data_IF_083984622725
#
_entry.id   IF_083984622725
#
_cell.length_a   1.000
_cell.length_b   1.000
_cell.length_c   1.000
_cell.angle_alpha   90.00
_cell.angle_beta   90.00
_cell.angle_gamma   90.00
#
_symmetry.space_group_name_H-M   'P 1'
#
loop_
_entity.id
_entity.type
_entity.pdbx_description
1 polymer ?
#
# COMPACT_ATOMS: atom_id res chain seq x y z
N UNK A 1 22.05 -7.81 -5.72
CA UNK A 1 21.06 -9.00 -6.33
C UNK A 1 20.16 -8.29 -7.05
N UNK A 2 19.77 -8.40 -8.61
CA UNK A 2 19.37 -7.76 -9.30
C UNK A 2 17.76 -8.05 -9.46
N UNK A 3 16.75 -7.11 -9.17
CA UNK A 3 15.05 -7.38 -9.67
C UNK A 3 14.98 -6.26 -10.28
N UNK A 4 14.90 -6.02 -11.68
CA UNK A 4 14.60 -5.40 -12.90
C UNK A 4 13.92 -6.51 -13.11
N UNK A 5 12.13 -6.99 -12.96
CA UNK A 5 11.22 -7.72 -13.76
C UNK A 5 10.24 -7.48 -12.86
N UNK A 6 8.83 -6.32 -13.08
CA UNK A 6 7.76 -6.86 -13.95
C UNK A 6 7.37 -4.96 -14.44
N UNK A 7 7.51 -5.12 -15.73
CA UNK A 7 6.55 -4.21 -16.85
C UNK A 7 4.98 -3.72 -16.56
N UNK A 8 4.49 -3.07 -15.94
CA UNK A 8 3.16 -2.58 -16.00
C UNK A 8 2.35 -2.30 -14.81
N UNK A 9 3.05 -1.42 -14.29
CA UNK A 9 2.05 0.23 -13.60
C UNK A 9 2.62 1.27 -13.46
N UNK A 10 1.75 1.78 -13.36
CA UNK A 10 1.90 3.93 -13.87
C UNK A 10 3.23 3.67 -12.35
N UNK A 11 3.62 4.84 -13.24
CA UNK A 11 4.41 5.73 -13.01
C UNK A 11 4.80 5.92 -11.27
N UNK A 12 4.64 5.30 -10.43
CA UNK A 12 4.48 4.87 -8.92
C UNK A 12 5.99 4.78 -8.56
N UNK A 13 6.29 5.34 -7.57
CA UNK A 13 7.83 4.87 -6.71
C UNK A 13 7.90 3.68 -6.33
N UNK A 14 8.77 3.10 -6.33
CA UNK A 14 9.29 1.67 -5.85
C UNK A 14 8.70 1.11 -4.41
N UNK A 15 9.41 2.14 -3.43
CA UNK A 15 8.84 2.38 -2.03
C UNK A 15 7.27 2.28 -1.90
N UNK A 16 6.40 2.95 -2.55
CA UNK A 16 5.20 3.15 -2.68
C UNK A 16 4.56 1.86 -2.50
N UNK A 17 4.96 1.25 -4.30
CA UNK A 17 4.27 0.39 -4.98
C UNK A 17 4.93 -1.12 -4.13
N UNK A 18 6.20 -1.06 -3.09
CA UNK A 18 6.32 -2.18 -2.30
C UNK A 18 5.37 -2.67 -0.82
N UNK A 19 4.98 -0.91 -0.58
CA UNK A 19 3.87 -0.99 0.74
C UNK A 19 2.82 -1.16 -0.01
N UNK A 20 2.50 -0.71 -0.86
CA UNK A 20 0.82 -1.49 -1.92
C UNK A 20 0.73 -2.76 -2.14
N UNK A 21 1.72 -3.70 -2.22
CA UNK A 21 2.00 -5.12 -2.65
C UNK A 21 1.82 -5.66 -0.94
N UNK A 22 2.47 -5.44 -0.28
CA UNK A 22 2.81 -5.59 1.38
C UNK A 22 1.21 -5.31 2.34
N UNK A 23 0.30 -4.31 1.81
CA UNK A 23 -0.87 -4.42 2.40
C UNK A 23 -1.94 -5.25 1.83
N UNK A 24 -1.73 -5.67 0.50
CA UNK A 24 -2.63 -6.55 -0.35
C UNK A 24 -2.20 -8.00 0.47
N UNK A 25 -1.18 -8.46 0.73
CA UNK A 25 -0.78 -9.64 1.19
C UNK A 25 -1.32 -9.59 2.67
N UNK A 26 -1.13 -8.71 3.36
CA UNK A 26 -1.93 -8.39 4.70
C UNK A 26 -3.49 -8.37 4.82
N UNK A 27 -3.89 -8.07 3.67
CA UNK A 27 -5.58 -8.18 3.36
C UNK A 27 -6.37 -9.08 3.22
N UNK A 28 -5.11 -9.98 2.72
CA UNK A 28 -5.39 -11.11 1.98
C UNK A 28 -5.29 -12.21 3.51
N UNK A 29 -4.26 -12.12 4.68
CA UNK A 29 -4.14 -13.25 5.64
C UNK A 29 -5.30 -12.63 6.37
N UNK A 30 -5.74 -11.62 6.63
CA UNK A 30 -6.70 -10.71 7.47
C UNK A 30 -8.04 -11.96 7.44
N UNK A 31 -8.14 -11.81 6.00
CA UNK A 31 -9.64 -12.13 5.32
C UNK A 31 -9.81 -13.51 5.65
N UNK A 32 -8.66 -14.25 5.79
CA UNK A 32 -8.74 -16.02 5.99
C UNK A 32 -8.83 -15.90 7.73
N UNK A 33 -7.74 -15.09 8.06
CA UNK A 33 -7.88 -14.56 9.58
C UNK A 33 -8.15 -13.84 10.32
N UNK A 34 -9.47 -13.74 10.88
CA UNK A 34 -10.15 -12.62 11.17
C UNK A 34 -9.87 -12.33 12.84
N UNK A 35 -9.19 -13.34 13.42
CA UNK A 35 -9.28 -13.34 15.08
C UNK A 35 -7.56 -12.48 14.99
N UNK A 36 -6.61 -12.61 14.07
CA UNK A 36 -5.45 -12.28 13.74
C UNK A 36 -5.15 -10.32 14.24
N UNK A 37 -5.14 -10.25 15.23
CA UNK A 37 -5.02 -8.90 15.55
C UNK A 37 -3.87 -8.43 15.38
N UNK A 38 -2.71 -8.82 15.45
CA UNK A 38 -0.87 -8.25 15.31
C UNK A 38 -1.13 -8.13 13.82
N UNK A 39 -1.98 -9.08 13.11
CA UNK A 39 -1.67 -8.78 11.28
C UNK A 39 -2.88 -7.21 10.86
N UNK A 40 -3.93 -7.67 11.55
CA UNK A 40 -5.14 -6.07 11.54
C UNK A 40 -3.92 -4.75 11.80
N UNK A 41 -3.45 -4.41 12.94
CA UNK A 41 -2.97 -3.82 13.59
C UNK A 41 -1.55 -3.64 12.31
N UNK A 42 -0.71 -4.55 11.86
CA UNK A 42 0.41 -4.46 10.73
C UNK A 42 -0.50 -4.25 9.90
N UNK A 43 -1.65 -4.03 9.32
CA UNK A 43 -2.51 -3.58 8.26
C UNK A 43 -2.10 -2.13 8.31
N UNK A 44 -3.18 -1.67 9.65
CA UNK A 44 -3.06 -0.42 9.64
C UNK A 44 -1.80 0.83 9.91
N UNK A 45 -0.62 0.12 10.44
CA UNK A 45 -0.01 0.85 10.45
C UNK A 45 0.81 1.09 9.14
N UNK A 46 0.51 -0.19 8.15
CA UNK A 46 1.43 -0.36 6.82
C UNK A 46 0.51 1.06 5.52
N UNK A 47 -0.73 0.76 6.15
CA UNK A 47 -1.34 1.76 5.35
C UNK A 47 -1.57 3.21 5.90
N UNK A 48 -1.15 3.50 6.98
CA UNK A 48 -0.79 4.65 7.78
C UNK A 48 0.92 5.44 6.71
N UNK A 49 1.45 4.72 6.87
CA UNK A 49 2.61 4.36 6.25
C UNK A 49 3.04 5.03 4.81
N UNK A 50 1.95 4.38 3.29
CA UNK A 50 1.38 4.43 2.65
C UNK A 50 0.74 5.92 2.20
N UNK A 51 -0.32 6.25 2.96
CA UNK A 51 -0.55 7.94 3.42
C UNK A 51 0.31 8.69 3.12
N UNK A 52 1.46 8.26 3.77
CA UNK A 52 1.98 9.68 4.59
C UNK A 52 3.41 10.01 3.39
N UNK A 53 3.46 8.54 2.52
CA UNK A 53 4.53 8.93 1.77
C UNK A 53 3.29 9.26 0.31
N UNK A 54 2.29 8.62 0.15
CA UNK A 54 1.16 9.19 -0.80
C UNK A 54 1.65 10.73 -0.99
N UNK A 55 1.35 11.55 0.84
CA UNK A 55 1.72 13.26 1.00
C UNK A 55 2.92 13.54 0.91
N UNK A 56 3.65 12.71 0.96
CA UNK A 56 5.42 13.47 0.04
C UNK A 56 5.38 13.26 -0.97
N UNK A 57 4.98 12.53 -1.80
CA UNK A 57 4.85 12.34 -3.34
C UNK A 57 4.10 13.02 -4.04
N UNK A 58 2.89 13.62 -3.23
CA UNK A 58 1.95 14.38 -3.99
C UNK A 58 2.98 16.10 -3.45
N UNK A 59 3.53 16.47 -2.37
CA UNK A 59 4.07 18.06 -2.35
C UNK A 59 5.88 18.06 -2.77
N UNK A 60 6.08 16.96 -3.57
CA UNK A 60 7.64 16.51 -4.54
C UNK A 60 7.01 16.44 -6.05
N UNK A 61 5.35 16.77 -6.31
CA UNK A 61 4.93 16.76 -7.47
C UNK A 61 5.32 15.45 -8.55
N UNK A 62 5.92 14.23 -7.95
CA UNK A 62 5.91 12.96 -8.60
C UNK A 62 4.74 12.08 -8.81
N UNK A 63 3.81 12.43 -7.21
CA UNK A 63 2.36 12.27 -8.00
C UNK A 63 1.28 13.24 -7.80
N UNK A 64 0.42 12.80 -9.02
CA UNK A 64 -1.00 13.49 -9.38
C UNK A 64 -1.39 13.74 -7.53
N UNK A 65 -2.20 15.14 -8.17
CA UNK A 65 -3.00 15.78 -6.34
C UNK A 65 -3.74 14.93 -6.50
N UNK A 66 -4.39 14.74 -7.19
CA UNK A 66 -6.09 13.74 -6.98
C UNK A 66 -5.58 12.55 -6.81
N UNK A 67 -4.31 12.30 -7.05
CA UNK A 67 -4.09 10.41 -6.39
C UNK A 67 -4.53 9.76 -5.10
N UNK A 68 -4.92 9.01 -5.19
CA UNK A 68 -5.70 8.38 -3.79
C UNK A 68 -5.44 7.22 -3.39
N UNK A 69 -5.33 6.62 -2.63
CA UNK A 69 -4.74 5.13 -2.31
C UNK A 69 -6.20 4.80 -1.38
N UNK A 70 -6.76 3.78 -2.62
CA UNK A 70 -8.28 3.15 -2.34
C UNK A 70 -7.67 1.40 -1.67
N UNK A 71 -8.01 1.93 -0.56
CA UNK A 71 -8.78 0.27 -0.03
C UNK A 71 -9.31 -0.22 -0.73
N UNK A 72 -9.15 -1.06 -1.27
CA UNK A 72 -10.60 -1.87 -1.34
C UNK A 72 -11.28 -2.12 0.37
N UNK A 73 -12.43 -1.86 0.25
CA UNK A 73 -13.27 -1.19 1.18
C UNK A 73 -12.98 -2.58 2.36
N UNK A 74 -13.34 -2.06 4.04
CA UNK A 74 -13.76 -2.74 4.25
C UNK A 74 -14.93 -3.09 4.62
N UNK A 75 -15.34 -4.45 4.26
CA UNK A 75 -16.52 -5.57 3.94
C UNK A 75 -17.24 -5.18 5.31
N UNK A 76 -18.41 -4.47 5.54
CA UNK A 76 -19.17 -4.60 6.46
C UNK A 76 -19.74 -5.99 7.04
#
# INVERSE_FOLDING_TARGET
QILRENNLAPKLPADLNALIQKAASIRKHVATHKIDLEARYGLMLTESKIRSLAKYYKREKVLPVDWKYVAAERVA
#
